data_IF_413975907892
#
_entry.id   IF_413975907892
#
_cell.length_a   1.000
_cell.length_b   1.000
_cell.length_c   1.000
_cell.angle_alpha   90.00
_cell.angle_beta   90.00
_cell.angle_gamma   90.00
#
_symmetry.space_group_name_H-M   'P 1'
#
loop_
_entity.id
_entity.type
_entity.pdbx_description
1 polymer ?
#
# COMPACT_ATOMS: atom_id res chain seq x y z
N UNK A 1 -23.17 47.61 27.74
CA UNK A 1 -21.89 46.59 27.52
C UNK A 1 -22.17 45.37 26.53
N UNK A 2 -21.15 45.92 25.26
CA UNK A 2 -21.81 45.28 23.96
C UNK A 2 -20.56 44.46 23.89
N UNK A 3 -20.40 42.93 24.19
CA UNK A 3 -19.52 42.11 24.06
C UNK A 3 -19.25 41.83 22.43
N UNK A 4 -18.30 42.22 21.44
CA UNK A 4 -18.20 41.87 20.35
C UNK A 4 -17.63 40.76 20.43
N UNK A 5 -17.55 39.63 19.60
CA UNK A 5 -17.23 38.05 18.67
C UNK A 5 -15.78 38.41 18.21
N UNK A 6 -15.28 37.26 18.44
CA UNK A 6 -14.24 36.82 17.68
C UNK A 6 -13.96 35.61 18.06
N UNK A 7 -14.64 34.71 16.69
CA UNK A 7 -14.47 32.90 16.28
C UNK A 7 -13.55 32.98 15.42
N UNK A 8 -12.16 32.49 16.08
CA UNK A 8 -10.94 32.21 15.23
C UNK A 8 -11.48 31.04 14.31
N UNK A 9 -12.28 31.42 13.20
CA UNK A 9 -12.43 29.94 12.32
C UNK A 9 -10.92 29.98 11.17
N UNK A 10 -10.00 28.67 11.80
CA UNK A 10 -8.69 28.40 10.99
C UNK A 10 -9.15 27.29 9.86
N UNK A 11 -9.61 28.22 8.84
CA UNK A 11 -9.42 26.84 7.46
C UNK A 11 -8.22 26.55 7.12
N UNK A 12 -7.74 25.36 7.90
CA UNK A 12 -6.63 24.53 7.07
C UNK A 12 -7.08 24.46 5.54
N UNK A 13 -6.52 25.08 4.78
CA UNK A 13 -6.53 24.28 3.20
C UNK A 13 -5.33 23.39 2.83
N UNK A 14 -5.97 21.78 3.07
CA UNK A 14 -5.04 20.74 3.01
C UNK A 14 -4.39 20.87 1.11
N UNK A 15 -3.63 21.00 1.27
CA UNK A 15 -3.44 21.02 -0.28
C UNK A 15 -3.38 19.87 -1.00
N UNK A 16 -4.97 18.98 -1.28
CA UNK A 16 -4.65 17.65 -1.70
C UNK A 16 -3.87 18.06 -3.44
N UNK A 17 -2.56 17.28 -3.05
CA UNK A 17 -1.53 17.46 -3.93
C UNK A 17 -2.27 16.17 -5.45
N UNK A 18 -2.47 16.69 -6.19
CA UNK A 18 -3.55 15.50 -7.16
C UNK A 18 -2.64 14.35 -7.79
N UNK A 19 -2.72 13.03 -7.40
CA UNK A 19 -2.35 11.84 -8.01
C UNK A 19 -2.42 12.16 -9.11
N UNK A 20 -0.80 11.66 -9.80
CA UNK A 20 -0.89 11.27 -11.41
C UNK A 20 -1.59 10.71 -11.99
N UNK A 21 -2.04 10.57 -12.92
CA UNK A 21 -2.86 9.34 -13.58
C UNK A 21 -1.69 8.09 -13.46
N UNK A 22 -0.48 8.27 -13.36
CA UNK A 22 0.45 7.18 -13.63
C UNK A 22 0.56 6.44 -11.82
N UNK A 23 0.93 5.50 -11.74
CA UNK A 23 1.22 4.88 -10.54
C UNK A 23 2.09 5.57 -10.15
N UNK A 24 2.66 6.17 -8.30
CA UNK A 24 3.65 6.54 -8.04
C UNK A 24 4.80 5.16 -8.43
N UNK A 25 6.06 6.20 -8.32
CA UNK A 25 7.41 5.42 -7.76
C UNK A 25 7.60 4.51 -6.35
N UNK A 26 7.24 4.21 -5.83
CA UNK A 26 8.00 3.51 -4.57
C UNK A 26 8.82 2.84 -4.70
N UNK A 27 9.76 3.11 -3.57
CA UNK A 27 10.74 2.49 -3.20
C UNK A 27 10.86 1.22 -2.62
N UNK A 28 10.19 0.35 -3.54
CA UNK A 28 9.85 -1.30 -2.41
C UNK A 28 11.28 -1.94 -2.21
N UNK A 29 12.52 -1.60 -3.26
CA UNK A 29 13.41 -2.05 -2.77
C UNK A 29 14.21 -2.23 -1.19
N UNK A 30 14.01 -0.56 -0.74
CA UNK A 30 14.43 -0.39 0.47
C UNK A 30 13.24 -0.97 1.68
N UNK A 31 11.73 -1.19 1.19
CA UNK A 31 11.06 -1.72 2.08
C UNK A 31 10.99 -3.23 2.06
N UNK A 32 11.64 -4.01 0.77
CA UNK A 32 11.88 -5.56 1.14
C UNK A 32 13.26 -6.00 1.72
N UNK A 33 14.35 -4.87 1.78
CA UNK A 33 15.37 -4.89 2.38
C UNK A 33 15.20 -4.77 4.11
N UNK A 34 14.37 -3.69 4.32
CA UNK A 34 14.11 -3.61 5.78
C UNK A 34 12.87 -4.70 6.30
N UNK A 35 12.34 -4.98 5.48
CA UNK A 35 10.81 -6.27 6.32
C UNK A 35 12.17 -7.55 6.27
N UNK A 36 13.14 -7.88 5.23
CA UNK A 36 14.43 -9.00 5.57
C UNK A 36 15.18 -8.95 7.12
N UNK A 37 15.63 -7.54 6.83
CA UNK A 37 16.30 -7.34 8.00
C UNK A 37 15.49 -7.42 9.65
N UNK A 38 14.47 -6.80 9.36
CA UNK A 38 13.26 -7.12 10.42
C UNK A 38 13.02 -8.61 10.96
N UNK A 39 12.76 -9.24 10.01
CA UNK A 39 12.30 -10.57 10.31
C UNK A 39 13.32 -11.40 10.84
N UNK A 40 14.87 -11.11 10.34
CA UNK A 40 15.80 -11.79 10.73
C UNK A 40 15.95 -11.73 11.87
N UNK A 41 15.78 -10.07 12.32
CA UNK A 41 16.23 -9.38 14.06
C UNK A 41 14.96 -10.51 14.95
N UNK A 42 14.03 -10.76 14.65
CA UNK A 42 12.83 -11.09 15.08
C UNK A 42 12.83 -12.86 15.09
N UNK A 43 14.12 -13.00 14.42
CA UNK A 43 14.29 -14.73 14.26
C UNK A 43 12.77 -15.14 13.67
N UNK A 44 11.78 -14.82 12.72
CA UNK A 44 10.88 -15.17 12.19
C UNK A 44 10.65 -16.23 11.58
N UNK A 45 10.45 -17.49 11.57
CA UNK A 45 10.32 -18.79 11.15
C UNK A 45 9.81 -18.52 10.11
N UNK A 46 8.83 -18.45 9.24
CA UNK A 46 7.90 -17.87 8.30
C UNK A 46 8.23 -16.11 7.87
N UNK A 47 9.37 -16.16 7.41
CA UNK A 47 10.14 -15.12 6.67
C UNK A 47 9.82 -15.44 5.49
N UNK A 48 9.87 -13.95 4.87
CA UNK A 48 9.89 -14.03 3.31
C UNK A 48 11.45 -13.31 2.78
N UNK A 49 11.93 -13.92 2.01
CA UNK A 49 13.18 -13.59 1.26
C UNK A 49 13.29 -12.13 0.48
N UNK A 50 14.15 -11.54 0.22
CA UNK A 50 13.98 -10.41 -0.45
C UNK A 50 13.18 -10.63 -1.93
N UNK A 51 14.03 -12.17 -2.65
CA UNK A 51 13.45 -12.41 -3.50
C UNK A 51 11.61 -12.55 -3.67
N UNK A 52 11.14 -13.13 -2.91
CA UNK A 52 10.00 -13.19 -2.67
C UNK A 52 9.11 -12.01 -2.38
N UNK A 53 9.63 -11.02 -1.47
CA UNK A 53 9.26 -9.55 -1.61
C UNK A 53 9.10 -8.60 -2.87
N UNK A 54 10.35 -9.07 -3.86
CA UNK A 54 10.12 -7.98 -4.44
C UNK A 54 9.30 -8.98 -6.41
N UNK A 55 9.18 -9.82 -5.89
CA UNK A 55 8.18 -10.77 -6.71
C UNK A 55 6.59 -10.44 -6.58
N UNK A 56 6.32 -10.21 -5.49
CA UNK A 56 4.89 -9.83 -4.84
C UNK A 56 5.13 -8.35 -4.93
N UNK A 57 5.46 -7.35 -4.99
CA UNK A 57 5.50 -6.14 -4.90
C UNK A 57 5.35 -5.88 -6.34
N UNK A 58 6.28 -6.34 -7.34
CA UNK A 58 6.27 -6.46 -8.73
C UNK A 58 4.70 -7.02 -9.28
N UNK A 59 4.31 -8.51 -8.90
CA UNK A 59 2.88 -8.56 -9.12
C UNK A 59 1.76 -7.54 -8.63
N UNK A 60 1.44 -6.96 -7.70
CA UNK A 60 1.03 -5.91 -6.91
C UNK A 60 1.12 -4.59 -8.21
N UNK A 61 2.15 -3.87 -8.48
CA UNK A 61 1.92 -2.78 -9.10
C UNK A 61 1.79 -3.51 -10.70
N UNK A 62 1.54 -4.50 -11.58
CA UNK A 62 1.06 -5.13 -12.92
C UNK A 62 -0.63 -5.14 -12.49
N UNK A 63 -0.88 -5.56 -11.22
CA UNK A 63 -2.61 -5.21 -11.12
C UNK A 63 -2.41 -4.14 -10.92
N UNK A 64 -2.21 -3.07 -10.16
CA UNK A 64 -2.44 -1.88 -10.12
C UNK A 64 -2.55 -1.50 -11.93
N UNK A 65 -1.40 -1.60 -12.83
CA UNK A 65 -1.87 -1.02 -13.74
C UNK A 65 -2.72 -1.11 -14.91
N UNK A 66 -3.83 -2.78 -14.14
CA UNK A 66 -4.99 -2.84 -14.71
C UNK A 66 -6.21 -1.65 -14.45
N UNK A 67 -6.13 -1.18 -13.41
CA UNK A 67 -6.93 -0.43 -12.50
C UNK A 67 -6.83 1.38 -12.26
N UNK A 68 -5.55 1.59 -12.25
CA UNK A 68 -5.46 2.62 -11.91
C UNK A 68 -6.14 3.50 -12.40
N UNK A 69 -5.75 4.07 -13.87
CA UNK A 69 -6.22 4.91 -14.84
C UNK A 69 -8.07 5.13 -14.28
N UNK A 70 -8.61 4.19 -14.00
CA UNK A 70 -10.23 4.05 -14.21
C UNK A 70 -10.62 4.34 -12.92
N UNK A 71 -9.94 4.36 -11.39
CA UNK A 71 -10.36 3.86 -10.82
C UNK A 71 -10.07 5.95 -9.77
N UNK A 72 -11.37 6.23 -9.07
CA UNK A 72 -11.28 7.64 -8.50
C UNK A 72 -10.22 8.48 -7.91
N UNK A 73 -9.49 9.73 -8.42
CA UNK A 73 -8.57 10.19 -7.86
C UNK A 73 -8.47 10.57 -5.99
N UNK A 74 -9.69 10.49 -5.37
CA UNK A 74 -9.97 10.12 -3.74
C UNK A 74 -9.62 8.57 -3.61
N UNK A 75 -9.84 8.15 -4.51
CA UNK A 75 -9.17 6.41 -4.08
C UNK A 75 -7.76 6.28 -3.91
N UNK A 76 -7.16 6.96 -5.24
CA UNK A 76 -5.89 7.15 -5.39
C UNK A 76 -4.70 7.33 -4.46
N UNK A 77 -5.45 8.84 -4.49
CA UNK A 77 -4.92 9.61 -3.26
C UNK A 77 -4.96 8.92 -1.32
N UNK A 78 -6.07 8.40 -1.28
CA UNK A 78 -6.21 7.62 0.30
C UNK A 78 -5.36 6.80 0.07
N UNK A 79 -5.04 5.60 -1.05
CA UNK A 79 -4.59 4.21 -0.50
C UNK A 79 -3.30 4.71 -0.89
N UNK A 80 -2.58 5.42 -1.72
CA UNK A 80 -0.97 5.79 -1.65
C UNK A 80 -0.82 6.70 -0.25
N UNK A 81 -1.61 7.39 0.38
CA UNK A 81 -1.25 8.13 1.84
C UNK A 81 -1.15 6.74 2.89
N UNK A 82 -1.88 5.45 2.49
CA UNK A 82 -2.12 4.14 3.26
C UNK A 82 -0.63 3.61 2.87
N UNK A 83 -0.33 3.55 1.75
CA UNK A 83 0.94 2.48 1.29
C UNK A 83 2.25 2.82 1.23
N UNK A 84 2.17 4.82 2.09
CA UNK A 84 3.67 4.99 2.08
C UNK A 84 3.55 5.51 3.95
N UNK A 85 2.33 5.20 4.38
CA UNK A 85 2.28 5.51 5.83
C UNK A 85 3.64 4.81 6.86
N UNK A 86 4.29 5.50 7.36
CA UNK A 86 5.10 4.87 8.16
C UNK A 86 6.67 4.68 7.57
N UNK A 87 6.58 5.52 6.48
CA UNK A 87 8.05 5.21 5.25
C UNK A 87 8.26 3.98 4.90
N UNK A 88 6.91 3.38 5.09
CA UNK A 88 7.03 2.02 4.08
C UNK A 88 6.58 2.77 2.88
N UNK A 89 6.81 1.93 1.52
CA UNK A 89 6.28 2.28 0.49
C UNK A 89 6.28 0.17 -0.30
N UNK A 90 4.82 0.46 -0.47
CA UNK A 90 4.48 -1.11 -0.84
C UNK A 90 3.01 -1.12 -2.01
N UNK A 91 3.49 -1.65 -3.63
CA UNK A 91 2.62 -1.97 -4.42
C UNK A 91 1.44 -2.68 -3.50
N UNK A 92 2.02 -3.82 -2.76
CA UNK A 92 1.27 -4.83 -2.26
C UNK A 92 0.00 -3.84 -1.18
N UNK A 93 0.68 -2.66 -0.56
CA UNK A 93 -0.27 -2.54 0.69
C UNK A 93 -1.48 -1.22 -0.20
N UNK A 94 -1.03 -0.80 -1.65
CA UNK A 94 -1.52 0.07 -2.52
C UNK A 94 -2.87 -0.95 -3.19
N UNK A 95 -2.51 -1.41 -3.49
CA UNK A 95 -3.34 -2.68 -3.83
C UNK A 95 -4.31 -3.26 -2.86
N UNK A 96 -3.92 -3.63 -2.37
CA UNK A 96 -4.84 -4.72 -1.12
C UNK A 96 -5.92 -3.24 -0.28
N UNK A 97 -5.09 -2.11 -0.45
CA UNK A 97 -6.10 -0.42 -0.26
C UNK A 97 -7.31 -0.36 -1.38
N UNK A 98 -6.42 -0.60 -2.34
CA UNK A 98 -8.11 -0.38 -3.80
C UNK A 98 -8.87 -1.49 -3.58
N UNK A 99 -8.19 -2.62 -3.40
CA UNK A 99 -9.46 -3.98 -3.16
C UNK A 99 -10.38 -3.60 -2.34
N UNK A 100 -9.91 -3.38 -0.79
CA UNK A 100 -10.90 -2.19 0.06
C UNK A 100 -11.66 -1.70 0.02
N UNK A 101 -11.63 -0.44 -0.82
CA UNK A 101 -12.08 0.37 -1.35
C UNK A 101 -13.28 0.01 -2.81
N UNK A 102 -12.88 -1.10 -3.03
CA UNK A 102 -13.54 -2.00 -4.19
C UNK A 102 -12.87 -1.38 -5.63
N UNK A 103 -12.53 -1.22 -6.26
CA UNK A 103 -11.58 -0.78 -7.38
C UNK A 103 -10.27 -1.75 -7.75
N UNK A 104 -10.38 -2.95 -7.24
CA UNK A 104 -9.66 -3.88 -7.35
C UNK A 104 -10.18 -5.08 -7.14
N UNK A 105 -10.08 -6.46 -8.30
CA UNK A 105 -10.67 -7.36 -7.95
C UNK A 105 -9.64 -8.11 -6.97
N UNK A 106 -9.77 -9.01 -5.94
CA UNK A 106 -8.55 -9.79 -5.10
C UNK A 106 -7.91 -10.63 -6.01
N UNK A 107 -6.63 -10.92 -5.81
CA UNK A 107 -6.33 -12.15 -7.31
C UNK A 107 -7.05 -13.47 -7.14
N UNK A 108 -7.27 -13.73 -7.87
CA UNK A 108 -7.79 -15.08 -8.29
C UNK A 108 -6.54 -16.19 -7.82
N UNK A 109 -5.52 -15.87 -7.54
CA UNK A 109 -4.75 -17.06 -7.25
C UNK A 109 -4.90 -17.44 -5.77
N UNK A 110 -4.99 -18.73 -5.32
CA UNK A 110 -4.44 -19.26 -4.10
C UNK A 110 -3.88 -18.63 -3.32
N UNK A 111 -4.18 -17.79 -1.80
CA UNK A 111 -2.95 -17.46 -1.16
C UNK A 111 -2.44 -18.40 -0.84
N UNK A 112 -1.37 -18.40 -1.24
CA UNK A 112 0.18 -19.28 -1.50
C UNK A 112 0.41 -19.24 -0.14
N UNK A 113 0.19 -19.70 0.88
CA UNK A 113 0.48 -19.50 2.75
C UNK A 113 0.94 -21.04 2.52
N UNK A 114 1.99 -20.85 3.52
CA UNK A 114 2.68 -22.49 3.71
C UNK A 114 2.53 -23.83 3.48
N UNK A 115 1.36 -23.84 3.45
CA UNK A 115 0.68 -24.97 3.23
C UNK A 115 1.11 -26.13 1.92
N UNK A 116 2.47 -26.06 0.87
CA UNK A 116 2.57 -26.63 0.26
C UNK A 116 3.56 -27.86 0.83
N UNK A 117 3.83 -28.09 2.33
CA UNK A 117 4.35 -28.99 2.75
C UNK A 117 3.61 -30.49 3.01
N UNK A 118 1.96 -30.16 3.36
CA UNK A 118 0.96 -31.18 3.26
C UNK A 118 0.25 -32.34 2.07
N UNK A 119 1.25 -31.98 1.20
CA UNK A 119 0.65 -32.99 0.06
C UNK A 119 2.07 -34.00 -0.30
N UNK A 120 2.90 -34.23 0.47
CA UNK A 120 3.83 -35.46 0.84
C UNK A 120 3.29 -36.46 1.84
N UNK A 121 2.80 -37.14 1.26
CA UNK A 121 2.38 -38.83 1.90
C UNK A 121 2.05 -39.29 0.47
#
# INVERSE_FOLDING_TARGET
MKIALLSMVMIGSQLVIPVSDRIPKLDVEATCKATVAADNAANLVLSQDYAGCMRDENEAQAQLAGVWSTSPDSVRNTCVDEATAGGNDSYVDLLVCMQMAGWASPPAAPLKGASKVRNKK
#
